data_IF_938011636898
#
_entry.id   IF_938011636898
#
_cell.length_a   1.000
_cell.length_b   1.000
_cell.length_c   1.000
_cell.angle_alpha   90.00
_cell.angle_beta   90.00
_cell.angle_gamma   90.00
#
_symmetry.space_group_name_H-M   'P 1'
#
loop_
_entity.id
_entity.type
_entity.pdbx_description
1 polymer ?
#
# COMPACT_ATOMS: atom_id res chain seq x y z
N UNK A 1 40.35 -40.46 -13.50
CA UNK A 1 38.52 -39.72 -12.49
C UNK A 1 38.81 -39.06 -11.80
N UNK A 2 38.87 -38.12 -12.36
CA UNK A 2 38.53 -36.92 -11.33
C UNK A 2 37.42 -36.51 -9.94
N UNK A 3 37.51 -36.10 -9.50
CA UNK A 3 36.56 -35.83 -8.09
C UNK A 3 35.83 -34.66 -8.67
N UNK A 4 34.50 -34.43 -8.46
CA UNK A 4 34.17 -33.02 -9.04
C UNK A 4 34.18 -31.86 -7.86
N UNK A 5 34.35 -30.60 -7.87
CA UNK A 5 34.43 -29.59 -6.98
C UNK A 5 33.28 -29.75 -5.97
N UNK A 6 32.83 -29.36 -5.04
CA UNK A 6 31.29 -28.54 -4.44
C UNK A 6 31.07 -27.57 -5.19
N UNK A 7 30.18 -27.39 -5.80
CA UNK A 7 29.39 -26.36 -6.53
C UNK A 7 29.16 -24.94 -5.31
N UNK A 8 29.46 -24.03 -5.55
CA UNK A 8 28.95 -22.84 -4.89
C UNK A 8 27.32 -22.81 -4.96
N UNK A 9 26.90 -22.92 -3.82
CA UNK A 9 25.76 -22.91 -3.39
C UNK A 9 25.17 -21.09 -3.67
N UNK A 10 24.81 -20.44 -4.25
CA UNK A 10 24.38 -19.09 -4.51
C UNK A 10 23.05 -19.21 -3.62
N UNK A 11 23.55 -19.11 -2.19
CA UNK A 11 22.82 -18.34 -1.29
C UNK A 11 21.81 -17.26 -1.25
N UNK A 12 20.42 -17.71 -1.91
CA UNK A 12 19.55 -16.18 -1.55
C UNK A 12 19.28 -16.49 -0.24
N UNK A 13 19.80 -15.21 0.17
CA UNK A 13 19.20 -14.93 1.27
C UNK A 13 18.19 -14.47 1.32
N UNK A 14 17.04 -14.86 1.64
CA UNK A 14 15.92 -14.15 1.81
C UNK A 14 15.92 -12.92 2.51
N UNK A 15 15.01 -11.99 2.06
CA UNK A 15 15.30 -10.76 2.54
C UNK A 15 13.91 -10.79 3.91
N UNK A 16 14.44 -11.15 4.77
CA UNK A 16 13.23 -11.61 6.02
C UNK A 16 13.67 -10.02 6.89
N UNK A 17 12.81 -8.84 6.70
CA UNK A 17 12.34 -8.39 7.40
C UNK A 17 13.16 -7.67 8.81
N UNK A 18 14.32 -7.39 9.01
CA UNK A 18 14.75 -7.08 10.49
C UNK A 18 13.87 -6.11 11.59
N UNK A 19 13.67 -6.34 12.61
CA UNK A 19 12.77 -5.21 13.40
C UNK A 19 13.57 -3.64 13.14
N UNK A 20 15.03 -4.29 13.57
CA UNK A 20 15.28 -2.44 13.19
C UNK A 20 15.37 -1.39 11.80
N UNK A 21 14.87 -1.88 11.09
CA UNK A 21 14.64 -1.36 9.78
C UNK A 21 13.33 -0.48 9.88
N UNK A 22 12.45 -1.29 10.66
CA UNK A 22 11.22 -0.84 11.00
C UNK A 22 11.28 0.42 12.47
N UNK A 23 11.86 0.40 13.18
CA UNK A 23 12.21 1.31 14.32
C UNK A 23 12.23 2.85 13.29
N UNK A 24 13.63 2.47 12.47
CA UNK A 24 13.90 3.35 11.33
C UNK A 24 12.87 3.84 10.36
N UNK A 25 12.46 2.90 9.51
CA UNK A 25 11.84 2.96 8.46
C UNK A 25 10.38 4.15 8.98
N UNK A 26 9.73 4.07 10.24
CA UNK A 26 8.91 5.58 10.92
C UNK A 26 9.70 6.93 10.67
N UNK A 27 11.03 6.82 11.01
CA UNK A 27 12.18 8.31 11.11
C UNK A 27 11.65 8.85 9.28
N UNK A 28 12.45 7.76 8.67
CA UNK A 28 12.68 8.17 7.36
C UNK A 28 11.63 8.70 6.51
N UNK A 29 10.43 7.95 6.69
CA UNK A 29 9.16 7.84 5.89
C UNK A 29 8.70 9.38 6.45
N UNK A 30 8.04 9.58 7.60
CA UNK A 30 7.79 10.90 8.00
C UNK A 30 8.73 11.68 7.46
N UNK A 31 10.07 12.07 7.79
CA UNK A 31 10.98 13.14 6.92
C UNK A 31 10.60 13.16 5.52
N UNK A 32 10.59 12.61 4.91
CA UNK A 32 10.40 12.11 3.40
C UNK A 32 8.40 12.99 3.26
N UNK A 33 7.59 12.45 3.96
CA UNK A 33 6.43 12.87 4.17
C UNK A 33 6.00 14.17 4.35
N UNK A 34 7.33 15.03 5.74
CA UNK A 34 6.68 16.46 5.53
C UNK A 34 7.89 17.22 4.92
N UNK A 35 8.65 16.61 3.71
CA UNK A 35 9.34 17.64 2.88
C UNK A 35 7.93 16.94 1.97
N UNK A 36 7.41 16.65 1.57
CA UNK A 36 6.78 16.30 0.17
C UNK A 36 5.24 17.19 0.26
N UNK A 37 4.81 17.62 1.61
CA UNK A 37 3.92 18.26 1.99
C UNK A 37 4.16 19.58 2.32
N UNK A 38 5.64 19.80 2.33
CA UNK A 38 6.08 21.29 2.82
C UNK A 38 6.50 21.97 1.31
N UNK A 39 7.65 21.15 0.97
CA UNK A 39 8.28 21.71 -0.28
C UNK A 39 7.94 21.07 -2.27
N UNK A 40 7.16 20.77 -2.06
CA UNK A 40 6.22 19.97 -3.26
C UNK A 40 5.40 20.11 -4.11
N UNK A 41 4.91 21.19 -4.97
CA UNK A 41 3.85 21.59 -5.01
C UNK A 41 3.00 20.32 -5.86
N UNK A 42 1.53 20.43 -5.63
CA UNK A 42 0.53 19.47 -6.07
C UNK A 42 1.04 17.85 -5.83
N UNK A 43 1.54 17.66 -4.78
CA UNK A 43 1.91 16.22 -4.35
C UNK A 43 0.52 16.05 -3.43
N UNK A 44 0.20 16.38 -2.52
CA UNK A 44 -1.08 15.91 -1.56
C UNK A 44 -2.27 16.36 -2.64
N UNK A 45 -2.91 14.93 -1.88
CA UNK A 45 -4.20 15.11 -3.41
C UNK A 45 -5.34 14.39 -2.30
N UNK A 46 -6.84 14.44 -2.37
CA UNK A 46 -7.65 13.46 -1.39
C UNK A 46 -8.41 13.02 -3.11
N UNK A 47 -8.50 11.57 -2.70
CA UNK A 47 -9.49 10.85 -4.27
C UNK A 47 -10.88 11.02 -3.79
N UNK A 48 -11.74 10.92 -4.83
CA UNK A 48 -12.96 10.49 -5.20
C UNK A 48 -13.63 9.74 -6.44
N UNK A 49 -14.43 9.27 -6.61
CA UNK A 49 -14.91 8.88 -8.17
C UNK A 49 -15.04 10.07 -8.99
N UNK A 50 -15.72 10.63 -8.12
CA UNK A 50 -16.39 12.46 -9.06
C UNK A 50 -15.50 13.27 -9.18
N UNK A 51 -14.11 13.55 -8.17
CA UNK A 51 -13.07 14.52 -8.35
C UNK A 51 -11.85 13.43 -7.93
N UNK A 52 -11.59 13.15 -9.01
CA UNK A 52 -9.96 12.21 -8.93
C UNK A 52 -8.87 13.11 -9.14
N UNK A 53 -7.97 13.07 -7.90
CA UNK A 53 -6.45 13.61 -7.90
C UNK A 53 -6.73 15.50 -7.36
N UNK A 54 -8.24 15.19 -6.60
CA UNK A 54 -7.97 16.86 -5.80
C UNK A 54 -7.19 17.38 -4.48
N UNK A 55 -5.88 18.07 -5.95
CA UNK A 55 -5.20 18.59 -4.99
C UNK A 55 -4.71 19.28 -3.64
N UNK A 56 -4.32 19.06 -2.71
CA UNK A 56 -4.50 19.87 -0.86
C UNK A 56 -4.28 21.16 -1.09
N UNK A 57 -4.69 22.04 -0.59
CA UNK A 57 -3.77 23.58 -0.60
C UNK A 57 -2.58 23.60 0.28
N UNK A 58 -1.44 24.08 0.20
CA UNK A 58 -0.63 24.09 0.95
C UNK A 58 -0.86 24.51 2.43
N UNK A 59 -0.73 24.20 3.56
CA UNK A 59 -1.15 24.22 4.99
C UNK A 59 0.10 24.99 5.82
N UNK A 60 0.25 26.03 6.52
CA UNK A 60 1.44 26.31 7.53
C UNK A 60 1.42 25.39 8.67
N UNK A 61 0.29 24.68 8.82
CA UNK A 61 0.32 23.95 9.92
C UNK A 61 -0.61 22.57 9.70
N UNK A 62 0.73 21.28 9.39
CA UNK A 62 0.23 20.72 8.90
C UNK A 62 0.31 19.40 9.85
N UNK A 63 0.47 19.67 11.25
CA UNK A 63 0.47 18.54 12.82
C UNK A 63 -0.99 19.20 13.05
N UNK A 64 -1.27 17.82 14.00
CA UNK A 64 -1.10 16.32 13.93
C UNK A 64 -1.46 15.84 13.07
N UNK A 65 -1.08 14.62 12.55
CA UNK A 65 -1.24 13.83 11.37
C UNK A 65 -1.24 12.42 11.74
N UNK A 66 -2.16 11.57 11.11
CA UNK A 66 -1.68 9.78 11.22
C UNK A 66 -1.04 9.66 9.89
N UNK A 67 -0.07 8.92 10.08
CA UNK A 67 0.87 8.22 8.25
C UNK A 67 0.20 6.90 8.71
N UNK A 68 -0.07 6.26 8.06
CA UNK A 68 -0.47 4.94 7.28
C UNK A 68 -0.17 4.32 6.03
N UNK A 69 1.04 3.65 6.60
CA UNK A 69 2.33 3.30 5.59
C UNK A 69 1.95 2.09 5.12
N UNK A 70 1.33 1.77 3.75
CA UNK A 70 1.14 0.22 3.66
C UNK A 70 2.33 -0.44 2.95
N UNK A 71 2.53 -1.24 2.98
CA UNK A 71 4.15 -2.25 2.46
C UNK A 71 3.56 -3.60 2.58
N UNK A 72 4.04 -4.51 2.29
CA UNK A 72 4.26 -5.96 3.36
C UNK A 72 2.90 -6.09 4.62
N UNK A 73 3.14 -5.10 5.45
CA UNK A 73 2.41 -5.01 6.69
C UNK A 73 1.93 -3.44 6.70
N UNK A 74 1.23 -3.10 7.67
CA UNK A 74 0.68 -1.80 8.06
C UNK A 74 1.23 -1.16 9.19
N UNK A 75 1.87 0.42 9.00
CA UNK A 75 2.81 1.02 9.77
C UNK A 75 1.50 2.11 10.47
N UNK A 76 1.00 2.74 11.13
CA UNK A 76 0.57 3.27 11.67
C UNK A 76 0.94 4.43 12.83
N UNK A 77 1.35 5.81 12.58
CA UNK A 77 2.68 6.44 13.22
C UNK A 77 2.00 7.82 13.07
N UNK A 78 1.26 7.77 14.62
CA UNK A 78 0.97 9.57 14.92
C UNK A 78 2.07 11.05 14.73
N UNK A 79 1.85 12.02 14.27
CA UNK A 79 2.97 12.70 13.57
C UNK A 79 2.11 14.08 14.65
N UNK A 80 2.66 14.23 15.57
CA UNK A 80 2.47 15.46 16.46
C UNK A 80 3.11 17.10 16.40
N UNK A 81 4.60 16.79 15.33
CA UNK A 81 5.55 17.86 14.82
C UNK A 81 6.47 17.27 14.78
N UNK A 82 7.35 17.95 13.89
CA UNK A 82 8.66 17.57 13.17
C UNK A 82 9.87 17.05 13.97
N UNK A 83 9.45 16.76 14.92
CA UNK A 83 10.50 15.63 15.92
C UNK A 83 9.87 14.87 16.52
N UNK A 84 8.33 14.88 16.48
CA UNK A 84 7.27 14.40 17.48
C UNK A 84 6.93 13.67 17.01
N UNK A 85 6.70 12.05 17.25
CA UNK A 85 6.44 11.21 16.41
C UNK A 85 6.27 9.40 17.03
N UNK A 86 5.44 8.90 17.08
CA UNK A 86 5.27 7.68 17.88
C UNK A 86 4.47 6.22 16.93
N UNK A 87 4.78 5.34 16.78
CA UNK A 87 4.54 4.59 15.95
C UNK A 87 3.35 3.71 17.71
N UNK A 88 2.09 4.19 17.08
CA UNK A 88 0.51 4.23 17.48
C UNK A 88 0.21 2.70 17.56
N UNK A 89 -0.21 1.72 15.91
CA UNK A 89 -0.90 0.92 15.46
C UNK A 89 0.01 0.31 14.23
N UNK A 90 -0.23 -0.44 14.09
CA UNK A 90 -0.18 -1.37 12.46
C UNK A 90 -0.86 -2.65 12.83
N UNK A 91 -1.09 -3.15 11.37
CA UNK A 91 -1.70 -4.74 11.05
C UNK A 91 -0.87 -5.39 10.31
N UNK A 92 -0.83 -6.78 10.47
CA UNK A 92 -0.29 -7.81 9.34
C UNK A 92 -0.96 -7.90 8.11
N UNK A 93 -2.18 -7.87 8.11
CA UNK A 93 -2.76 -7.62 7.16
C UNK A 93 -2.33 -6.75 6.33
N UNK A 94 -1.33 -6.18 4.94
CA UNK A 94 -1.21 -5.93 4.12
C UNK A 94 -0.96 -6.23 3.17
N UNK A 95 -0.47 -5.35 2.35
CA UNK A 95 0.28 -5.80 0.55
C UNK A 95 0.69 -7.09 0.43
N UNK A 96 1.16 -7.57 1.37
CA UNK A 96 2.09 -8.90 1.72
C UNK A 96 1.21 -10.07 1.50
N UNK A 97 -0.07 -9.91 3.00
CA UNK A 97 -1.20 -10.63 2.81
C UNK A 97 -2.05 -10.90 1.47
N UNK A 98 -2.21 -9.08 0.71
CA UNK A 98 -2.89 -9.59 -0.53
C UNK A 98 -1.75 -10.36 -1.55
N UNK A 99 -1.11 -10.07 -1.84
CA UNK A 99 -0.32 -10.47 -2.90
C UNK A 99 -0.14 -12.04 -2.37
N UNK A 100 0.01 -12.35 -1.10
CA UNK A 100 0.45 -14.11 -0.72
C UNK A 100 -0.31 -14.99 -0.81
N UNK A 101 -1.77 -14.46 -0.66
CA UNK A 101 -3.25 -15.07 -0.82
C UNK A 101 -3.47 -14.88 -2.40
N UNK A 102 -3.53 -14.18 -3.10
CA UNK A 102 -3.68 -14.03 -3.99
C UNK A 102 -2.87 -14.93 -5.38
N UNK A 103 -1.65 -14.90 -4.95
CA UNK A 103 -0.66 -16.18 -5.27
C UNK A 103 -1.14 -17.23 -5.36
N UNK A 104 -2.06 -17.74 -4.14
CA UNK A 104 -2.36 -19.02 -4.00
C UNK A 104 -3.73 -19.25 -4.64
N UNK A 105 -4.69 -18.27 -4.54
CA UNK A 105 -5.84 -18.55 -5.57
C UNK A 105 -5.88 -17.93 -6.75
N UNK A 106 -4.80 -17.74 -7.87
CA UNK A 106 -4.78 -16.96 -8.74
C UNK A 106 -3.75 -17.35 -10.01
N UNK A 107 -3.88 -17.40 -10.94
CA UNK A 107 -2.37 -17.15 -11.58
C UNK A 107 -1.90 -16.24 -12.16
N UNK A 108 -1.82 -15.34 -10.87
CA UNK A 108 -1.18 -14.03 -11.54
C UNK A 108 0.44 -14.31 -10.78
N UNK A 109 1.47 -13.83 -11.92
CA UNK A 109 2.56 -13.83 -11.44
C UNK A 109 3.13 -12.33 -10.83
N UNK A 110 2.67 -11.03 -10.86
CA UNK A 110 3.21 -9.79 -10.91
C UNK A 110 1.90 -9.53 -9.81
N UNK A 111 2.23 -8.40 -9.13
CA UNK A 111 0.67 -7.37 -8.58
C UNK A 111 0.64 -6.68 -9.16
N UNK A 112 1.05 -5.95 -9.94
CA UNK A 112 0.17 -4.93 -11.31
C UNK A 112 -0.88 -6.16 -12.14
N UNK A 113 -0.64 -7.65 -11.77
CA UNK A 113 -1.68 -8.16 -13.19
C UNK A 113 -2.65 -8.53 -11.97
N UNK A 114 -2.33 -9.00 -10.56
CA UNK A 114 -3.05 -8.92 -9.87
C UNK A 114 -4.62 -7.48 -9.09
N UNK A 115 -3.81 -6.30 -9.45
CA UNK A 115 -4.58 -5.12 -9.32
C UNK A 115 -5.14 -5.53 -10.71
N UNK A 116 -4.60 -5.11 -11.85
CA UNK A 116 -5.45 -5.75 -13.12
C UNK A 116 -6.60 -6.24 -13.26
N UNK A 117 -6.41 -7.53 -12.63
CA UNK A 117 -8.00 -8.53 -12.43
C UNK A 117 -8.82 -7.75 -11.53
N UNK A 118 -8.28 -7.60 -10.37
CA UNK A 118 -8.86 -6.54 -9.32
C UNK A 118 -10.04 -5.28 -9.85
N UNK A 119 -9.68 -4.97 -11.09
CA UNK A 119 -10.25 -3.80 -12.11
C UNK A 119 -11.30 -3.96 -12.49
N UNK A 120 -11.26 -5.68 -13.51
CA UNK A 120 -12.41 -6.48 -14.14
C UNK A 120 -13.19 -7.77 -13.41
N UNK A 121 -13.15 -7.80 -12.22
CA UNK A 121 -13.93 -8.78 -11.27
C UNK A 121 -15.14 -8.11 -10.58
N UNK A 122 -16.42 -9.15 -10.48
CA UNK A 122 -16.97 -8.57 -9.39
C UNK A 122 -16.97 -9.05 -8.12
N UNK A 123 -16.83 -8.62 -6.85
CA UNK A 123 -17.02 -9.24 -5.86
C UNK A 123 -18.17 -9.72 -4.80
N UNK A 124 -19.36 -8.97 -5.77
CA UNK A 124 -20.82 -9.28 -5.11
C UNK A 124 -21.38 -11.25 -5.25
N UNK A 125 -20.02 -11.76 -6.15
CA UNK A 125 -20.09 -13.36 -6.57
C UNK A 125 -19.38 -13.76 -5.54
N UNK A 126 -18.07 -13.20 -4.86
CA UNK A 126 -17.56 -14.08 -3.36
C UNK A 126 -18.10 -13.52 -2.15
N UNK A 127 -18.05 -12.33 -2.23
CA UNK A 127 -18.55 -11.21 -0.51
C UNK A 127 -20.24 -11.91 -0.49
N UNK A 128 -20.13 -12.03 0.69
CA UNK A 128 -21.95 -11.69 1.70
C UNK A 128 -22.07 -10.08 1.65
N UNK A 129 -23.13 -9.66 1.17
CA UNK A 129 -23.31 -8.14 1.30
C UNK A 129 -24.59 -7.97 1.95
N UNK A 130 -25.15 -7.01 2.83
CA UNK A 130 -25.93 -6.76 3.52
C UNK A 130 -27.24 -6.95 3.09
N UNK A 131 -27.07 -6.62 1.83
CA UNK A 131 -28.19 -6.83 1.00
C UNK A 131 -28.96 -8.68 0.86
N UNK A 132 -27.88 -9.02 1.08
CA UNK A 132 -27.63 -11.11 0.90
C UNK A 132 -28.54 -11.40 2.48
N UNK A 133 -28.59 -10.51 3.43
CA UNK A 133 -28.83 -11.45 4.79
C UNK A 133 -30.03 -10.57 4.72
N UNK A 134 -30.36 -9.37 4.66
CA UNK A 134 -31.37 -8.74 5.33
C UNK A 134 -32.78 -7.98 3.91
N UNK A 135 -32.27 -8.79 2.33
CA UNK A 135 -33.66 -8.65 1.72
C UNK A 135 -33.16 -6.83 1.07
N UNK A 136 -32.66 -6.18 1.76
CA UNK A 136 -32.28 -4.56 1.95
C UNK A 136 -31.16 -3.85 2.80
N UNK A 137 -31.34 -2.81 2.31
CA UNK A 137 -30.37 -2.00 3.84
C UNK A 137 -31.02 -2.60 5.08
N UNK A 138 -29.68 -1.84 6.09
CA UNK A 138 -30.07 -2.26 7.41
C UNK A 138 -29.73 -0.91 8.20
N UNK A 139 -31.56 0.06 7.99
CA UNK A 139 -30.99 1.29 8.24
C UNK A 139 -30.65 1.54 9.72
N UNK A 140 -31.20 0.43 10.86
CA UNK A 140 -30.53 0.66 11.85
C UNK A 140 -29.89 1.47 12.44
N UNK A 141 -28.87 0.44 11.89
CA UNK A 141 -27.55 1.02 11.63
C UNK A 141 -26.37 2.08 10.52
N UNK A 142 -27.14 2.14 9.86
CA UNK A 142 -26.87 2.79 8.05
C UNK A 142 -26.12 2.28 7.23
N UNK A 143 -26.52 1.00 7.47
CA UNK A 143 -25.76 0.26 6.27
C UNK A 143 -26.18 0.43 4.78
N UNK A 144 -25.36 0.36 4.11
CA UNK A 144 -26.57 0.11 2.90
C UNK A 144 -26.62 -1.65 2.05
N UNK A 145 -27.42 -1.82 1.18
CA UNK A 145 -27.59 -3.41 0.60
C UNK A 145 -26.20 -3.64 0.31
N UNK A 146 -25.78 -2.62 -0.38
CA UNK A 146 -24.43 -3.26 -1.19
C UNK A 146 -22.89 -3.14 -0.32
N UNK A 147 -23.25 -2.85 1.08
CA UNK A 147 -22.27 -2.97 1.91
C UNK A 147 -21.39 -4.56 2.29
N UNK A 148 -20.52 -4.85 2.38
CA UNK A 148 -20.44 -5.71 2.01
C UNK A 148 -20.16 -6.02 3.84
N UNK A 149 -20.54 -7.45 4.20
CA UNK A 149 -21.55 -8.12 5.33
C UNK A 149 -19.93 -9.31 6.01
N UNK A 150 -19.84 -9.70 5.19
CA UNK A 150 -18.65 -10.91 4.84
C UNK A 150 -17.94 -11.00 3.99
N UNK A 151 -16.76 -10.69 3.75
CA UNK A 151 -15.75 -11.43 2.74
C UNK A 151 -15.52 -12.59 2.90
N UNK A 152 -15.58 -12.69 1.30
CA UNK A 152 -15.57 -14.39 0.93
C UNK A 152 -17.11 -15.07 1.37
N UNK A 153 -17.89 -14.70 1.95
CA UNK A 153 -19.05 -15.69 2.84
C UNK A 153 -19.68 -16.33 1.80
N UNK A 154 -19.97 -15.69 0.33
CA UNK A 154 -20.30 -16.78 -0.33
C UNK A 154 -19.62 -18.21 -0.99
N UNK A 155 -18.03 -18.42 -0.52
CA UNK A 155 -17.55 -19.33 -0.68
C UNK A 155 -18.05 -20.55 -0.16
N UNK A 156 -18.47 -20.56 0.90
CA UNK A 156 -18.27 -21.36 2.03
C UNK A 156 -20.18 -21.65 1.65
N UNK A 157 -21.34 -20.84 1.35
CA UNK A 157 -22.65 -21.11 0.79
C UNK A 157 -22.54 -22.11 -0.66
N UNK A 158 -21.94 -21.70 -1.46
CA UNK A 158 -21.83 -22.73 -2.76
C UNK A 158 -21.24 -23.14 -2.32
N UNK A 159 -19.87 -23.59 -1.61
CA UNK A 159 -19.63 -25.32 -1.17
C UNK A 159 -20.65 -26.01 -0.42
N UNK A 160 -20.88 -25.82 0.10
CA UNK A 160 -22.19 -26.62 0.90
C UNK A 160 -23.78 -26.86 -0.12
N UNK A 161 -23.74 -26.08 -0.68
CA UNK A 161 -24.77 -26.19 -1.51
C UNK A 161 -24.38 -27.17 -2.87
N UNK A 162 -22.95 -27.54 -3.17
CA UNK A 162 -22.51 -28.11 -4.55
C UNK A 162 -22.74 -29.65 -3.76
N UNK A 163 -22.35 -29.59 -2.59
CA UNK A 163 -21.87 -31.07 -1.73
C UNK A 163 -23.19 -31.44 -1.84
N UNK A 164 -24.28 -30.38 -1.42
CA UNK A 164 -25.49 -31.12 -1.41
C UNK A 164 -26.64 -31.76 -2.57
N UNK A 165 -26.22 -30.97 -3.65
CA UNK A 165 -26.93 -30.79 -4.72
C UNK A 165 -26.08 -32.20 -5.93
N UNK A 166 -24.81 -32.91 -5.42
CA UNK A 166 -24.16 -34.10 -5.40
C UNK A 166 -24.92 -35.07 -4.63
N UNK A 167 -25.06 -34.91 -3.41
CA UNK A 167 -25.79 -36.10 -2.73
C UNK A 167 -27.04 -36.51 -2.73
N UNK A 168 -27.52 -35.52 -3.75
CA UNK A 168 -28.76 -35.86 -4.08
C UNK A 168 -28.91 -36.72 -5.39
N UNK A 169 -28.24 -36.46 -6.30
CA UNK A 169 -27.93 -36.72 -7.65
C UNK A 169 -27.80 -38.37 -7.60
N UNK A 170 -26.80 -38.46 -6.44
CA UNK A 170 -26.16 -39.82 -5.92
C UNK A 170 -27.09 -41.09 -5.53
N UNK A 171 -28.49 -40.29 -5.15
CA UNK A 171 -29.75 -40.65 -4.34
C UNK A 171 -30.69 -41.39 -4.84
N UNK A 172 -30.92 -41.35 -6.89
CA UNK A 172 -31.92 -41.84 -7.22
C UNK A 172 -31.86 -43.10 -8.29
N UNK A 173 -31.18 -44.12 -7.94
CA UNK A 173 -30.36 -45.01 -8.60
C UNK A 173 -31.44 -46.47 -7.87
N UNK A 174 -32.70 -46.56 -8.51
CA UNK A 174 -33.19 -48.05 -8.30
C UNK A 174 -31.89 -48.96 -8.25
N UNK A 175 -32.07 -49.98 -8.05
CA UNK A 175 -30.90 -50.98 -8.42
C UNK A 175 -31.34 -52.24 -10.01
N UNK A 176 -30.15 -52.33 -10.76
CA UNK A 176 -30.07 -53.71 -10.90
C UNK A 176 -28.51 -53.58 -11.41
N UNK A 177 -27.70 -55.02 -11.07
CA UNK A 177 -27.10 -55.70 -12.00
C UNK A 177 -25.36 -55.12 -12.20
N UNK A 178 -24.56 -56.01 -11.44
CA UNK A 178 -23.70 -56.64 -11.68
C UNK A 178 -22.20 -56.51 -11.83
N UNK A 179 -20.77 -57.24 -11.61
CA UNK A 179 -19.67 -56.45 -11.15
C UNK A 179 -18.60 -56.13 -12.73
N UNK A 180 -17.82 -55.63 -12.20
CA UNK A 180 -16.98 -54.84 -13.47
C UNK A 180 -15.56 -54.37 -13.07
N UNK A 181 -14.81 -54.91 -12.43
CA UNK A 181 -12.98 -55.01 -12.44
C UNK A 181 -12.50 -53.08 -13.10
N UNK A 182 -11.26 -52.96 -12.28
CA UNK A 182 -10.47 -51.93 -12.41
C UNK A 182 -10.05 -50.71 -11.91
N UNK A 183 -8.89 -50.76 -11.13
CA UNK A 183 -8.54 -49.64 -10.67
C UNK A 183 -7.92 -48.42 -11.94
N UNK A 184 -8.68 -46.99 -11.49
CA UNK A 184 -7.60 -46.16 -11.95
C UNK A 184 -7.49 -45.10 -10.87
N UNK A 185 -6.41 -45.23 -10.82
CA UNK A 185 -5.18 -44.10 -9.44
C UNK A 185 -5.91 -42.72 -9.32
N UNK A 186 -6.03 -41.99 -7.58
CA UNK A 186 -7.17 -41.33 -7.06
C UNK A 186 -6.56 -39.97 -8.61
N UNK A 187 -7.90 -39.49 -8.99
CA UNK A 187 -8.38 -38.34 -9.42
C UNK A 187 -9.31 -37.80 -8.70
N UNK A 188 -9.31 -37.28 -7.08
CA UNK A 188 -9.80 -36.47 -6.14
C UNK A 188 -9.83 -34.87 -7.06
N UNK A 189 -10.39 -34.69 -7.98
CA UNK A 189 -10.70 -33.47 -8.63
C UNK A 189 -11.85 -33.05 -7.42
N UNK A 190 -11.54 -32.18 -6.94
CA UNK A 190 -12.87 -31.04 -5.88
C UNK A 190 -13.50 -30.27 -6.61
N UNK A 191 -14.42 -30.81 -7.17
CA UNK A 191 -15.32 -29.84 -8.13
C UNK A 191 -16.23 -29.03 -6.92
N UNK A 192 -15.10 -28.47 -6.24
CA UNK A 192 -15.85 -26.76 -5.87
C UNK A 192 -16.37 -26.01 -6.67
N UNK A 193 -17.26 -24.93 -5.74
CA UNK A 193 -17.76 -23.70 -7.40
C UNK A 193 -16.85 -23.00 -7.73
N UNK A 194 -16.10 -23.10 -8.83
CA UNK A 194 -15.27 -22.37 -9.35
C UNK A 194 -15.62 -20.75 -9.75
N UNK A 195 -15.03 -20.05 -8.84
CA UNK A 195 -15.16 -18.59 -8.66
C UNK A 195 -13.97 -18.17 -10.40
N UNK A 196 -14.21 -16.84 -10.67
CA UNK A 196 -13.60 -16.31 -11.17
C UNK A 196 -12.26 -15.34 -10.83
N UNK A 197 -11.09 -15.68 -11.25
CA UNK A 197 -9.80 -15.19 -10.44
C UNK A 197 -10.00 -13.89 -10.29
N UNK A 198 -10.65 -13.38 -11.00
CA UNK A 198 -11.07 -11.56 -11.03
C UNK A 198 -11.65 -11.11 -9.79
N UNK A 199 -12.83 -12.37 -9.96
CA UNK A 199 -13.79 -11.68 -8.45
C UNK A 199 -13.37 -11.95 -7.30
N UNK A 200 -12.66 -12.91 -7.27
CA UNK A 200 -11.20 -12.97 -5.78
C UNK A 200 -10.63 -11.81 -5.97
N UNK A 201 -10.14 -11.69 -6.85
CA UNK A 201 -9.02 -10.41 -6.58
C UNK A 201 -9.51 -9.19 -6.16
N UNK A 202 -11.05 -8.81 -6.63
CA UNK A 202 -11.45 -7.66 -6.07
C UNK A 202 -12.10 -7.81 -4.70
N UNK A 203 -12.91 -9.04 -4.37
CA UNK A 203 -12.94 -9.09 -3.11
C UNK A 203 -12.12 -9.52 -2.45
N UNK A 204 -10.72 -9.85 -2.32
CA UNK A 204 -9.94 -9.83 -1.27
C UNK A 204 -9.12 -8.12 -1.30
N UNK A 205 -8.87 -7.11 -2.38
CA UNK A 205 -8.50 -6.30 -2.76
C UNK A 205 -9.42 -5.14 -1.72
N UNK A 206 -10.64 -5.59 -1.57
CA UNK A 206 -11.78 -4.67 -1.15
C UNK A 206 -12.00 -5.08 0.86
N UNK A 207 -11.56 -6.58 1.05
CA UNK A 207 -11.19 -6.89 2.41
C UNK A 207 -10.15 -6.03 3.16
N UNK A 208 -8.99 -6.51 2.15
CA UNK A 208 -7.70 -6.12 2.83
C UNK A 208 -7.75 -4.35 3.24
N UNK A 209 -8.28 -3.60 1.81
CA UNK A 209 -8.36 -2.40 1.91
C UNK A 209 -9.31 -1.71 2.69
N UNK A 210 -10.51 -2.27 2.89
CA UNK A 210 -11.63 -1.84 3.94
C UNK A 210 -10.89 -1.88 5.35
N UNK A 211 -10.57 -3.09 5.71
CA UNK A 211 -9.34 -3.47 6.93
C UNK A 211 -8.57 -2.47 7.77
N UNK A 212 -7.64 -1.86 6.58
CA UNK A 212 -6.83 -0.51 6.44
C UNK A 212 -7.36 0.57 6.87
N UNK A 213 -8.47 0.63 6.23
CA UNK A 213 -9.30 1.91 6.19
C UNK A 213 -10.07 1.89 7.62
N UNK A 214 -10.60 1.20 8.42
CA UNK A 214 -11.63 0.73 9.63
C UNK A 214 -10.27 1.08 10.50
N UNK A 215 -9.06 0.21 10.62
CA UNK A 215 -8.18 0.50 11.56
C UNK A 215 -7.80 1.89 11.59
N UNK A 216 -7.26 2.86 10.33
CA UNK A 216 -6.60 3.68 10.36
C UNK A 216 -7.85 4.91 11.15
N UNK A 217 -9.07 4.73 10.53
CA UNK A 217 -10.12 5.44 11.09
C UNK A 217 -10.06 5.26 12.91
N UNK A 218 -10.01 4.32 13.32
CA UNK A 218 -10.12 3.77 14.66
C UNK A 218 -9.09 4.51 15.37
N UNK A 219 -7.83 4.30 14.75
CA UNK A 219 -6.57 4.73 15.62
C UNK A 219 -6.78 6.62 15.25
N UNK A 220 -7.01 6.78 14.21
CA UNK A 220 -6.76 8.26 13.95
C UNK A 220 -8.35 8.67 15.30
N UNK A 221 -9.50 8.36 15.40
CA UNK A 221 -10.44 8.65 16.46
C UNK A 221 -9.69 8.51 17.83
N UNK A 222 -9.36 7.53 17.81
CA UNK A 222 -8.56 7.55 19.24
C UNK A 222 -7.05 8.47 20.18
N UNK A 223 -6.91 8.83 18.43
CA UNK A 223 -5.82 9.99 18.91
C UNK A 223 -5.92 11.48 18.55
N UNK A 224 -7.67 11.90 18.14
CA UNK A 224 -8.19 13.29 18.02
C UNK A 224 -7.43 13.05 16.88
N UNK A 225 -7.02 12.91 15.97
CA UNK A 225 -6.35 13.52 14.39
C UNK A 225 -7.55 13.38 13.24
N UNK A 226 -7.55 14.37 12.64
CA UNK A 226 -8.32 14.99 11.37
C UNK A 226 -8.05 14.45 9.97
N UNK A 227 -6.86 14.66 9.39
CA UNK A 227 -5.73 14.02 8.55
C UNK A 227 -4.80 13.27 8.63
N UNK A 228 -5.30 11.76 7.84
CA UNK A 228 -4.75 10.56 7.54
C UNK A 228 -4.12 10.68 6.26
N UNK A 229 -3.25 10.63 6.28
CA UNK A 229 -1.92 10.54 5.11
C UNK A 229 -1.61 8.51 4.95
N UNK A 230 -1.94 8.14 3.81
CA UNK A 230 -1.81 7.27 3.15
C UNK A 230 -0.34 6.76 2.18
N UNK A 231 0.57 5.92 2.42
CA UNK A 231 1.62 6.26 1.80
C UNK A 231 2.44 4.53 1.77
N UNK A 232 3.25 4.64 1.10
CA UNK A 232 3.85 2.96 0.96
C UNK A 232 3.71 2.63 -0.38
N UNK A 233 4.11 1.22 -0.97
CA UNK A 233 4.19 0.95 -2.11
C UNK A 233 2.58 -0.17 -2.30
N UNK A 234 1.67 0.15 -1.43
CA UNK A 234 0.62 -0.76 -1.72
C UNK A 234 -0.13 -0.25 -3.12
N UNK A 235 -1.07 1.35 -2.48
CA UNK A 235 -1.40 1.88 -3.25
C UNK A 235 -1.26 1.77 -4.58
N UNK A 236 0.03 2.17 -5.18
CA UNK A 236 0.60 2.46 -6.82
C UNK A 236 -0.18 3.25 -7.48
N UNK A 237 -1.19 4.48 -6.78
CA UNK A 237 -2.10 4.97 -7.47
C UNK A 237 -3.14 4.14 -8.20
N UNK A 238 -3.65 2.89 -7.52
CA UNK A 238 -5.06 2.08 -8.08
C UNK A 238 -5.71 2.86 -7.49
N UNK A 239 -6.88 3.18 -8.37
CA UNK A 239 -8.03 3.88 -8.18
C UNK A 239 -9.12 3.49 -7.20
N UNK A 240 -9.08 1.70 -6.88
CA UNK A 240 -10.30 1.01 -6.53
C UNK A 240 -9.77 1.56 -4.91
N UNK A 241 -8.25 1.13 -4.64
CA UNK A 241 -7.84 1.19 -3.66
C UNK A 241 -7.88 2.18 -3.13
N UNK A 242 -7.66 3.62 -3.34
CA UNK A 242 -7.92 5.41 -3.10
C UNK A 242 -9.32 5.45 -2.78
N UNK A 243 -10.17 4.94 -3.63
CA UNK A 243 -11.35 4.97 -3.40
C UNK A 243 -11.79 4.68 -2.32
N UNK A 244 -11.52 3.01 -2.03
CA UNK A 244 -11.78 2.55 -0.53
C UNK A 244 -11.54 2.72 0.28
N UNK A 245 -10.27 3.03 0.47
CA UNK A 245 -9.58 3.64 1.33
C UNK A 245 -10.46 4.77 2.11
N UNK A 246 -10.71 6.02 0.96
CA UNK A 246 -11.36 7.49 1.31
C UNK A 246 -12.93 7.17 1.61
N UNK A 247 -13.95 6.23 1.09
CA UNK A 247 -14.78 6.08 1.17
C UNK A 247 -14.97 5.48 2.55
N UNK A 248 -14.17 4.53 3.40
CA UNK A 248 -14.05 4.26 4.65
C UNK A 248 -13.35 4.63 5.63
N UNK A 249 -12.50 5.70 5.26
CA UNK A 249 -12.93 6.84 6.33
C UNK A 249 -13.50 7.96 6.65
N UNK A 250 -14.11 8.33 5.09
CA UNK A 250 -15.70 9.38 4.98
C UNK A 250 -16.75 9.13 5.41
N UNK A 251 -17.03 7.19 5.29
CA UNK A 251 -18.15 6.70 6.42
C UNK A 251 -17.97 6.69 7.31
N UNK A 252 -17.05 6.29 8.08
CA UNK A 252 -17.16 5.78 9.27
C UNK A 252 -16.83 7.30 10.40
N UNK A 253 -15.77 8.08 10.00
CA UNK A 253 -15.58 9.72 10.56
C UNK A 253 -17.32 10.42 10.03
N UNK A 254 -18.54 10.14 9.42
CA UNK A 254 -19.11 11.21 8.96
C UNK A 254 -18.41 12.70 8.73
N UNK A 255 -17.64 12.41 7.95
CA UNK A 255 -16.85 13.58 6.94
C UNK A 255 -16.18 14.17 7.97
N UNK A 256 -15.40 14.17 9.12
CA UNK A 256 -15.10 14.68 10.06
C UNK A 256 -13.49 14.56 9.99
N UNK A 257 -12.85 13.06 9.19
CA UNK A 257 -11.34 12.74 8.90
C UNK A 257 -11.61 12.74 7.46
N UNK A 258 -10.00 13.09 6.93
CA UNK A 258 -10.29 13.27 5.86
C UNK A 258 -8.87 12.36 5.02
N UNK A 259 -9.03 11.49 4.12
CA UNK A 259 -7.78 10.61 3.85
C UNK A 259 -6.61 11.44 2.91
N UNK A 260 -5.95 11.31 2.58
CA UNK A 260 -4.57 11.87 1.89
C UNK A 260 -3.63 10.95 1.05
N UNK A 261 -3.38 11.05 -0.26
CA UNK A 261 -2.58 10.30 -0.86
C UNK A 261 -1.13 11.25 -1.35
N UNK A 262 -0.43 10.26 -2.10
CA UNK A 262 0.53 11.00 -2.44
C UNK A 262 0.71 10.44 -3.59
N UNK A 263 1.41 11.47 -4.81
CA UNK A 263 2.16 10.65 -5.97
C UNK A 263 2.90 10.13 -6.13
N UNK A 264 4.07 10.50 -4.78
CA UNK A 264 5.38 9.67 -4.68
C UNK A 264 5.46 8.73 -3.26
N UNK A 265 4.15 7.94 -3.21
CA UNK A 265 3.71 7.73 -1.62
C UNK A 265 4.77 6.52 -1.70
N UNK A 266 5.62 6.01 -2.97
CA UNK A 266 6.31 5.03 -2.30
C UNK A 266 8.04 5.09 -2.08
N UNK A 267 8.02 6.45 -2.31
CA UNK A 267 9.69 7.03 -2.21
C UNK A 267 9.68 7.91 -0.73
N UNK A 268 8.90 7.88 0.02
CA UNK A 268 8.97 8.25 1.48
C UNK A 268 10.15 7.93 2.38
N UNK A 269 10.20 7.14 2.42
CA UNK A 269 11.54 6.32 3.13
C UNK A 269 13.04 6.35 2.47
N UNK A 270 13.24 6.70 0.69
CA UNK A 270 13.92 6.75 0.60
C UNK A 270 14.22 8.30 0.36
N UNK A 271 13.36 9.10 0.20
CA UNK A 271 13.88 10.48 0.27
C UNK A 271 13.96 10.91 1.64
N UNK A 272 13.33 10.67 3.14
CA UNK A 272 13.88 10.76 4.59
C UNK A 272 15.21 10.24 4.46
N UNK A 273 15.59 9.14 3.67
CA UNK A 273 16.77 9.12 4.11
C UNK A 273 18.21 9.92 3.70
N UNK A 274 17.51 10.27 2.60
CA UNK A 274 18.73 11.12 2.27
C UNK A 274 18.26 12.67 2.43
N UNK A 275 17.48 13.32 3.17
CA UNK A 275 17.27 14.15 3.84
C UNK A 275 18.43 13.89 5.03
N UNK A 276 18.51 12.75 5.85
CA UNK A 276 18.96 12.59 6.96
C UNK A 276 20.52 13.18 6.57
N UNK A 277 20.75 12.10 5.06
CA UNK A 277 22.50 12.41 4.95
C UNK A 277 22.88 13.63 4.59
N UNK A 278 22.03 14.42 4.27
CA UNK A 278 22.49 15.67 3.57
C UNK A 278 23.61 15.94 2.50
N UNK A 279 23.23 15.41 1.47
CA UNK A 279 25.11 15.10 1.02
C UNK A 279 25.60 16.65 0.16
N UNK A 280 26.86 16.30 0.31
CA UNK A 280 27.72 17.77 0.12
C UNK A 280 26.75 18.75 -1.00
N UNK A 281 26.42 19.57 -0.83
CA UNK A 281 26.05 20.95 -2.12
C UNK A 281 24.26 20.96 -1.42
N UNK A 282 23.56 20.21 -0.29
CA UNK A 282 22.13 20.45 -0.19
C UNK A 282 21.93 21.85 -0.34
N UNK A 283 20.67 22.10 -0.42
CA UNK A 283 20.33 23.55 -0.41
C UNK A 283 21.30 24.56 -1.46
N UNK A 284 22.01 24.28 -2.03
CA UNK A 284 22.39 25.24 -3.09
C UNK A 284 21.75 25.40 -4.63
N UNK A 285 20.91 26.39 -4.54
CA UNK A 285 20.10 26.74 -5.58
C UNK A 285 20.77 27.18 -7.00
N UNK A 286 21.46 26.20 -7.79
CA UNK A 286 22.44 26.48 -8.83
C UNK A 286 21.90 25.27 -10.08
N UNK A 287 21.20 25.91 -10.41
CA UNK A 287 20.33 25.55 -12.00
C UNK A 287 21.50 24.84 -12.58
N UNK A 288 21.55 23.47 -13.06
CA UNK A 288 21.88 23.03 -14.00
C UNK A 288 21.84 24.07 -15.24
N UNK A 289 22.54 24.45 -15.61
CA UNK A 289 22.90 25.94 -16.53
C UNK A 289 23.62 27.00 -16.56
N UNK A 290 25.03 26.74 -16.10
CA UNK A 290 26.03 27.99 -16.10
C UNK A 290 27.06 27.18 -16.45
N UNK A 291 27.18 27.14 -17.94
CA UNK A 291 29.10 26.36 -18.47
C UNK A 291 29.96 27.69 -18.19
N UNK A 292 30.92 27.11 -17.86
CA UNK A 292 32.35 27.53 -17.56
C UNK A 292 32.89 28.59 -19.03
N UNK A 293 31.97 29.96 -18.72
CA UNK A 293 32.83 31.13 -20.06
C UNK A 293 33.94 31.84 -19.47
N UNK A 294 35.17 31.19 -19.74
CA UNK A 294 36.54 31.58 -18.63
C UNK A 294 36.50 32.57 -19.31
N UNK A 295 37.43 33.74 -18.75
CA UNK A 295 37.61 34.85 -19.36
C UNK A 295 38.52 35.30 -18.37
N UNK A 296 40.21 34.84 -18.31
CA UNK A 296 40.93 35.42 -17.49
C UNK A 296 41.62 36.90 -17.59
N UNK A 297 40.90 37.34 -16.33
CA UNK A 297 41.46 38.56 -16.02
C UNK A 297 43.10 38.79 -16.05
N UNK A 298 43.61 38.85 -16.44
CA UNK A 298 45.61 38.57 -16.25
C UNK A 298 45.66 40.39 -15.67
N UNK A 299 46.13 39.78 -14.40
CA UNK A 299 46.83 40.98 -13.52
C UNK A 299 48.07 40.77 -13.31
N UNK A 300 49.34 41.24 -13.97
CA UNK A 300 50.53 41.22 -13.74
C UNK A 300 51.29 41.27 -12.62
N UNK A 301 52.12 40.66 -11.85
CA UNK A 301 52.79 40.88 -10.69
C UNK A 301 53.51 41.97 -11.11
N UNK A 302 53.73 43.08 -9.94
CA UNK A 302 54.73 44.30 -9.75
C UNK A 302 55.78 43.63 -8.53
N UNK A 303 57.07 43.61 -9.14
CA UNK A 303 58.27 43.33 -8.37
C UNK A 303 58.33 44.07 -7.08
N UNK A 304 58.90 43.19 -5.72
CA UNK A 304 59.45 43.92 -4.57
C UNK A 304 61.02 44.49 -4.97
N UNK A 305 60.72 45.73 -4.41
CA UNK A 305 62.50 46.07 -4.20
C UNK A 305 62.17 46.81 -2.97
N UNK A 306 63.01 46.73 -1.70
CA UNK A 306 62.98 47.39 -0.45
C UNK A 306 64.00 48.74 -0.86
N UNK A 307 64.06 49.65 0.02
CA UNK A 307 64.49 50.51 0.58
C UNK A 307 64.48 51.59 1.50
N UNK A 308 64.57 51.98 2.74
CA UNK A 308 64.92 53.37 3.08
C UNK A 308 64.15 54.55 3.72
N UNK A 309 64.48 53.96 4.86
CA UNK A 309 64.44 55.27 6.17
C UNK A 309 63.94 56.78 5.75
N UNK A 310 62.68 57.19 7.10
CA UNK A 310 63.07 58.21 7.81
C UNK A 310 62.85 59.69 7.33
N UNK A 311 62.21 60.33 7.97
CA UNK A 311 62.44 62.02 8.71
C UNK A 311 61.45 62.80 7.96
N UNK A 312 60.52 63.57 9.11
CA UNK A 312 60.36 64.96 9.15
C UNK A 312 59.74 65.62 8.19
N UNK A 313 58.85 66.20 8.52
CA UNK A 313 58.05 67.73 7.64
C UNK A 313 57.84 67.57 6.46
#
# INVERSE_FOLDING_TARGET
MPHPSPGTVLSFRPLWIHWGVWREGGSRGRRGLDFFITEIPEEVFTYSEANPMAFAAPRPDIYPYLLVNIGSGVSMVKVSGPQQYTRVSGSSLGGGTLWGLLSLLTQAKSFDEMLGMAECGDNTKVDMLVGDIYGGGYGKVGLKSSTIASSFGKVFKKKREGEAAAAEADGDGDGDGAEGAEGGEGAGGEKGPRFREEDISRSLLYAVSNNIGQIAYLVAQNHGLEHIYFGGSFIRGHRQTMNTLSYAIKFWSRGEQKAYFLRHEGYLGAVGAFLRRQPRNWGRRYSAGEEHGGRRVFTPAAAGAAAGAAVKE
#
